data_IF_436412133125
#
_entry.id   IF_436412133125
#
_cell.length_a   1.000
_cell.length_b   1.000
_cell.length_c   1.000
_cell.angle_alpha   90.00
_cell.angle_beta   90.00
_cell.angle_gamma   90.00
#
_symmetry.space_group_name_H-M   'P 1'
#
loop_
_entity.id
_entity.type
_entity.pdbx_description
1 polymer ?
#
# COMPACT_ATOMS: atom_id res chain seq x y z
N UNK A 1 -53.08 -12.95 15.27
CA UNK A 1 -51.66 -12.67 17.17
C UNK A 1 -50.49 -12.19 15.66
N UNK A 2 -49.92 -11.10 15.67
CA UNK A 2 -49.10 -10.93 14.91
C UNK A 2 -47.42 -11.40 15.22
N UNK A 3 -46.75 -12.37 15.39
CA UNK A 3 -45.33 -12.45 15.60
C UNK A 3 -44.55 -11.23 15.75
N UNK A 4 -44.33 -10.88 17.03
CA UNK A 4 -43.16 -9.40 17.10
C UNK A 4 -41.58 -10.22 17.16
N UNK A 5 -41.21 -9.81 16.50
CA UNK A 5 -39.49 -10.38 15.82
C UNK A 5 -39.34 -9.88 17.29
N UNK A 6 -38.61 -11.22 18.18
CA UNK A 6 -37.48 -10.90 18.83
C UNK A 6 -36.69 -10.35 18.68
N UNK A 7 -36.34 -9.06 19.12
CA UNK A 7 -35.28 -8.16 18.94
C UNK A 7 -33.90 -8.85 19.84
N UNK A 8 -33.19 -9.54 19.28
CA UNK A 8 -32.27 -10.03 20.13
C UNK A 8 -31.17 -8.58 20.42
N UNK A 9 -30.77 -8.23 21.49
CA UNK A 9 -29.83 -6.92 21.51
C UNK A 9 -28.56 -7.25 20.60
N UNK A 10 -28.00 -6.66 19.73
CA UNK A 10 -27.02 -6.34 18.82
C UNK A 10 -25.65 -6.19 19.40
N UNK A 11 -24.98 -7.19 19.91
CA UNK A 11 -23.62 -7.44 19.71
C UNK A 11 -22.95 -6.03 19.96
N UNK A 12 -22.61 -5.37 20.92
CA UNK A 12 -21.47 -4.28 20.65
C UNK A 12 -20.38 -3.99 19.77
N UNK A 13 -19.70 -5.45 19.76
CA UNK A 13 -18.87 -5.38 18.95
C UNK A 13 -18.70 -5.58 17.04
N UNK A 14 -20.08 -6.39 17.19
CA UNK A 14 -20.80 -6.26 15.65
C UNK A 14 -21.04 -4.60 15.16
N UNK A 15 -21.79 -4.27 16.50
CA UNK A 15 -22.03 -2.75 16.10
C UNK A 15 -20.61 -1.72 15.82
N UNK A 16 -19.98 -1.67 16.08
CA UNK A 16 -18.73 -0.88 15.92
C UNK A 16 -18.34 -1.71 14.93
N UNK A 17 -17.93 -3.16 14.42
CA UNK A 17 -17.65 -3.48 13.40
C UNK A 17 -17.90 -2.99 12.10
N UNK A 18 -19.50 -3.18 12.21
CA UNK A 18 -20.35 -2.63 11.05
C UNK A 18 -20.15 -1.16 10.80
N UNK A 19 -20.05 -0.01 11.66
CA UNK A 19 -20.12 1.13 11.93
C UNK A 19 -18.43 1.14 11.12
N UNK A 20 -17.49 0.81 11.64
CA UNK A 20 -16.07 0.96 10.58
C UNK A 20 -15.91 0.35 9.13
N UNK A 21 -16.60 -0.37 9.23
CA UNK A 21 -17.26 -1.23 7.82
C UNK A 21 -18.03 -0.27 7.04
N UNK A 22 -18.73 0.74 7.03
CA UNK A 22 -19.66 1.56 6.58
C UNK A 22 -18.36 2.77 6.30
N UNK A 23 -17.76 3.10 7.28
CA UNK A 23 -17.13 4.23 7.61
C UNK A 23 -15.53 3.63 5.76
N UNK A 24 -15.56 2.67 5.95
CA UNK A 24 -14.76 2.40 4.72
C UNK A 24 -14.84 1.75 3.13
N UNK A 25 -16.01 1.98 3.18
CA UNK A 25 -16.80 1.37 1.72
C UNK A 25 -17.82 3.00 1.27
N UNK A 26 -17.75 2.75 0.18
CA UNK A 26 -17.61 3.74 -0.65
C UNK A 26 -19.68 3.86 -0.67
N UNK A 27 -20.20 3.12 -0.77
CA UNK A 27 -21.04 2.36 -1.36
C UNK A 27 -22.04 1.73 -0.17
N UNK A 28 -21.39 2.12 1.23
CA UNK A 28 -21.59 1.25 2.33
C UNK A 28 -23.07 2.29 2.57
N UNK A 29 -24.33 1.85 3.98
CA UNK A 29 -25.64 2.58 4.32
C UNK A 29 -24.79 3.87 5.22
N UNK A 30 -25.13 4.75 5.09
CA UNK A 30 -25.16 6.10 5.87
C UNK A 30 -25.25 5.74 8.08
N UNK A 31 -24.10 5.58 7.85
CA UNK A 31 -24.26 5.72 9.36
C UNK A 31 -24.63 6.47 10.45
N UNK A 32 -25.17 6.22 11.55
CA UNK A 32 -25.87 7.17 12.44
C UNK A 32 -24.68 8.22 12.99
N UNK A 33 -24.93 9.65 13.02
CA UNK A 33 -23.66 10.58 13.16
C UNK A 33 -23.09 10.31 14.45
N UNK A 34 -23.56 9.62 15.35
CA UNK A 34 -22.61 9.47 16.86
C UNK A 34 -21.39 9.29 16.61
N UNK A 35 -21.00 8.20 15.95
CA UNK A 35 -19.78 7.75 15.89
C UNK A 35 -19.21 8.22 15.19
N UNK A 36 -19.08 9.09 14.26
CA UNK A 36 -18.42 10.23 13.51
C UNK A 36 -17.46 10.68 14.35
N UNK A 37 -17.54 11.17 15.12
CA UNK A 37 -15.65 11.98 15.73
C UNK A 37 -14.97 10.60 15.87
N UNK A 38 -15.21 9.48 16.84
CA UNK A 38 -14.29 8.32 16.88
C UNK A 38 -13.58 8.00 15.57
N UNK A 39 -14.31 7.52 14.64
CA UNK A 39 -13.96 7.79 13.65
C UNK A 39 -13.34 8.48 12.57
N UNK A 40 -13.41 9.61 12.71
CA UNK A 40 -12.41 10.83 12.65
C UNK A 40 -11.58 11.05 12.95
N UNK A 41 -11.15 10.80 14.51
CA UNK A 41 -9.94 10.65 15.77
C UNK A 41 -8.94 9.68 15.28
N UNK A 42 -9.31 8.04 14.95
CA UNK A 42 -8.68 7.17 14.26
C UNK A 42 -8.32 7.39 13.51
N UNK A 43 -9.21 8.15 12.38
CA UNK A 43 -8.30 8.40 11.31
C UNK A 43 -7.60 9.34 11.17
N UNK A 44 -7.50 10.45 11.93
CA UNK A 44 -6.03 11.69 12.37
C UNK A 44 -4.93 11.09 12.67
N UNK A 45 -4.86 9.55 13.67
CA UNK A 45 -3.81 9.11 14.38
C UNK A 45 -3.19 8.39 12.97
N UNK A 46 -3.77 7.52 12.63
CA UNK A 46 -3.90 6.41 11.62
C UNK A 46 -2.85 7.46 9.99
N UNK A 47 -3.40 8.83 9.95
CA UNK A 47 -2.78 9.73 8.94
C UNK A 47 -1.75 10.63 9.81
N UNK A 48 -1.77 10.48 10.93
CA UNK A 48 -0.21 11.11 11.48
C UNK A 48 0.59 10.15 11.59
N UNK A 49 0.50 8.98 11.50
CA UNK A 49 1.84 8.10 11.70
C UNK A 49 2.11 7.72 9.96
N UNK A 50 0.81 7.69 9.72
CA UNK A 50 1.44 7.66 8.21
C UNK A 50 2.53 8.24 7.71
N UNK A 51 2.22 10.10 7.60
CA UNK A 51 3.13 10.73 6.76
C UNK A 51 4.08 11.20 8.13
N UNK A 52 3.82 10.65 9.13
CA UNK A 52 5.30 10.81 10.29
C UNK A 52 6.52 9.39 9.78
N UNK A 53 6.08 8.36 9.44
CA UNK A 53 6.41 7.21 8.68
C UNK A 53 6.93 7.54 6.89
N UNK A 54 6.26 8.77 6.39
CA UNK A 54 6.41 9.11 5.00
C UNK A 54 7.53 9.96 4.89
N UNK A 55 7.27 10.76 5.93
CA UNK A 55 8.77 12.16 6.89
C UNK A 55 9.44 11.56 6.92
N UNK A 56 10.01 10.23 7.88
CA UNK A 56 10.98 9.93 7.91
C UNK A 56 11.74 9.07 7.48
N UNK A 57 11.04 8.81 5.96
CA UNK A 57 11.36 7.80 4.11
C UNK A 57 11.27 6.06 5.44
N UNK A 58 10.88 6.40 6.05
CA UNK A 58 11.07 4.85 6.71
C UNK A 58 9.67 3.94 6.52
N UNK A 59 9.81 2.40 6.64
CA UNK A 59 8.36 1.49 6.67
C UNK A 59 7.30 1.96 7.57
N UNK A 60 6.37 1.81 7.64
CA UNK A 60 5.13 2.00 8.66
C UNK A 60 5.94 0.76 9.91
N UNK A 61 5.78 1.58 10.95
CA UNK A 61 5.88 1.35 12.34
C UNK A 61 5.21 -0.25 12.20
N UNK A 62 5.19 -1.75 13.06
CA UNK A 62 4.73 -2.67 13.20
C UNK A 62 3.20 -2.69 13.99
N UNK A 63 3.45 -1.68 15.29
CA UNK A 63 2.02 -1.50 15.65
C UNK A 63 0.90 -0.50 15.03
N UNK A 64 1.28 0.04 14.17
CA UNK A 64 0.84 1.51 13.41
C UNK A 64 0.04 0.32 12.44
N UNK A 65 0.92 -0.60 11.64
CA UNK A 65 0.50 -1.42 10.92
C UNK A 65 -0.73 -2.63 11.06
N UNK A 66 -0.61 -2.68 12.45
CA UNK A 66 -1.61 -3.76 12.75
C UNK A 66 -2.62 -2.55 13.17
N UNK A 67 -2.31 -1.80 13.75
CA UNK A 67 -3.74 -0.86 13.83
C UNK A 67 -4.67 -0.46 12.15
N UNK A 68 -4.06 -0.08 11.40
CA UNK A 68 -4.17 -0.57 10.10
C UNK A 68 -5.16 -1.48 9.70
N UNK A 69 -4.30 -2.97 9.67
CA UNK A 69 -4.99 -3.85 9.97
C UNK A 69 -5.89 -4.36 10.63
N UNK A 70 -5.98 -3.98 11.50
CA UNK A 70 -8.11 -4.52 12.46
C UNK A 70 -8.44 -3.28 11.99
N UNK A 71 -8.39 -2.04 11.84
CA UNK A 71 -9.54 -1.27 11.01
C UNK A 71 -10.15 -1.95 9.68
N UNK A 72 -8.71 -2.16 8.63
CA UNK A 72 -9.14 -2.86 7.79
C UNK A 72 -10.05 -4.00 7.44
N UNK A 73 -9.69 -4.83 8.35
CA UNK A 73 -10.21 -6.28 9.25
C UNK A 73 -11.96 -6.06 9.07
N UNK A 74 -12.05 -5.47 10.04
CA UNK A 74 -13.53 -4.47 9.92
C UNK A 74 -14.72 -4.91 8.44
N UNK A 75 -14.38 -4.76 7.41
CA UNK A 75 -14.51 -5.30 6.16
C UNK A 75 -14.79 -6.68 5.82
N UNK A 76 -13.90 -7.42 6.60
CA UNK A 76 -13.62 -9.23 6.19
C UNK A 76 -14.31 -9.92 7.17
N UNK A 77 -14.57 -10.89 7.07
CA UNK A 77 -15.36 -11.79 7.95
C UNK A 77 -14.62 -11.74 9.02
N UNK A 78 -15.39 -12.63 10.51
CA UNK A 78 -14.62 -12.78 11.41
C UNK A 78 -13.27 -14.16 11.17
N UNK A 79 -12.51 -14.12 12.18
CA UNK A 79 -11.43 -14.75 12.20
C UNK A 79 -10.41 -14.69 10.73
N UNK A 80 -10.24 -13.21 10.30
CA UNK A 80 -9.41 -13.20 8.72
C UNK A 80 -8.02 -12.94 9.44
N UNK A 81 -7.15 -13.31 8.09
CA UNK A 81 -5.92 -13.63 8.36
C UNK A 81 -5.20 -12.05 9.18
N UNK A 82 -6.01 -10.90 8.69
CA UNK A 82 -5.66 -9.30 9.01
C UNK A 82 -6.10 -8.98 10.61
N UNK A 83 -6.77 -9.87 11.13
CA UNK A 83 -7.28 -9.74 12.69
C UNK A 83 -6.09 -10.79 13.58
N UNK A 84 -5.81 -11.68 13.06
CA UNK A 84 -4.65 -12.25 13.42
C UNK A 84 -3.46 -11.51 13.40
N UNK A 85 -3.18 -11.31 12.14
CA UNK A 85 -1.95 -9.91 12.47
C UNK A 85 -2.12 -8.88 12.92
N UNK A 86 -3.18 -8.18 13.31
CA UNK A 86 -3.70 -7.08 14.70
C UNK A 86 -3.28 -7.78 15.64
N UNK A 87 -3.54 -8.98 16.36
CA UNK A 87 -3.59 -8.84 17.39
C UNK A 87 -1.94 -9.37 17.51
N UNK A 88 -1.59 -9.56 16.69
CA UNK A 88 0.21 -9.78 17.04
C UNK A 88 0.43 -10.99 16.78
N UNK A 89 -0.02 -11.88 15.79
CA UNK A 89 0.24 -12.97 15.65
C UNK A 89 1.67 -12.90 14.53
N UNK A 90 2.60 -14.28 14.09
CA UNK A 90 2.99 -14.12 12.71
C UNK A 90 2.43 -14.23 11.80
N UNK A 91 3.15 -13.06 10.67
CA UNK A 91 2.38 -13.14 9.13
C UNK A 91 1.98 -14.27 8.43
N UNK A 92 0.87 -15.26 8.26
CA UNK A 92 0.49 -15.66 7.26
C UNK A 92 0.38 -15.13 5.65
N UNK A 93 1.89 -15.19 5.15
CA UNK A 93 1.39 -14.05 4.20
C UNK A 93 1.03 -14.50 3.06
N UNK A 94 0.60 -15.71 2.50
CA UNK A 94 -0.25 -16.25 1.30
C UNK A 94 -1.84 -15.98 1.88
N UNK A 95 -2.20 -16.01 3.12
CA UNK A 95 -3.56 -15.36 3.71
C UNK A 95 -3.91 -13.52 3.56
N UNK A 96 -2.83 -13.26 4.20
CA UNK A 96 -2.64 -11.70 3.89
C UNK A 96 -2.92 -11.19 2.93
N UNK A 97 -2.08 -11.81 1.83
CA UNK A 97 -1.88 -11.56 0.20
C UNK A 97 -3.53 -11.22 -0.22
N UNK A 98 -4.21 -12.64 -0.34
CA UNK A 98 -5.70 -12.79 -0.15
C UNK A 98 -6.48 -11.72 -0.45
N UNK A 99 -6.27 -11.39 1.67
CA UNK A 99 -7.63 -11.04 2.15
C UNK A 99 -7.14 -9.48 1.41
N UNK A 100 -5.66 -8.79 1.53
CA UNK A 100 -5.29 -7.37 0.41
C UNK A 100 -6.34 -7.95 -0.50
N UNK A 101 -6.19 -8.72 -1.76
CA UNK A 101 -6.81 -9.03 -3.19
C UNK A 101 -8.35 -8.57 -2.71
N UNK A 102 -8.63 -9.08 -1.65
CA UNK A 102 -10.48 -8.82 -1.56
C UNK A 102 -10.80 -7.89 -1.06
N UNK A 103 -9.99 -7.10 -0.42
CA UNK A 103 -9.99 -5.77 0.20
C UNK A 103 -10.13 -4.77 -1.28
N UNK A 104 -9.32 -5.36 -1.78
CA UNK A 104 -8.95 -4.39 -3.71
C UNK A 104 -10.15 -4.30 -4.19
N UNK A 105 -10.98 -5.28 -4.50
CA UNK A 105 -12.15 -6.01 -5.06
C UNK A 105 -13.28 -5.06 -4.54
N UNK A 106 -13.13 -4.46 -3.69
CA UNK A 106 -14.58 -3.49 -2.56
C UNK A 106 -13.88 -1.97 -3.17
N UNK A 107 -15.25 -1.29 -3.35
CA UNK A 107 -15.23 -0.01 -3.60
C UNK A 107 -14.39 0.61 -2.33
N UNK A 108 -13.37 0.39 -1.90
CA UNK A 108 -12.82 1.15 -0.84
C UNK A 108 -12.97 3.15 -1.26
N UNK A 109 -13.25 3.38 0.23
CA UNK A 109 -13.23 5.24 0.33
C UNK A 109 -11.57 5.57 -0.09
N UNK A 110 -11.32 6.54 -0.56
CA UNK A 110 -10.11 6.75 -0.90
C UNK A 110 -9.15 6.71 -0.06
N UNK A 111 -9.33 6.90 1.29
CA UNK A 111 -8.15 7.14 2.75
C UNK A 111 -8.58 5.60 2.97
N UNK A 112 -9.18 4.97 2.77
CA UNK A 112 -9.04 3.34 3.46
C UNK A 112 -8.50 2.70 2.41
N UNK A 113 -8.33 3.20 0.91
CA UNK A 113 -7.25 2.70 -0.02
C UNK A 113 -5.85 3.32 0.23
N UNK A 114 -5.71 4.25 0.54
CA UNK A 114 -4.19 4.89 0.89
C UNK A 114 -4.09 3.73 2.46
N UNK A 115 -4.57 3.64 3.42
CA UNK A 115 -4.31 3.14 4.79
C UNK A 115 -3.63 1.63 3.72
N UNK A 116 -4.54 0.53 2.95
CA UNK A 116 -4.36 -0.71 2.67
C UNK A 116 -2.81 -0.67 1.78
N UNK A 117 -2.61 0.47 1.00
CA UNK A 117 -1.74 1.45 0.29
C UNK A 117 -0.35 0.75 1.31
N UNK A 118 -0.16 1.82 2.58
CA UNK A 118 0.34 1.63 3.25
C UNK A 118 0.98 0.60 4.16
N UNK A 119 -0.34 -0.50 4.63
CA UNK A 119 0.05 -2.36 4.71
C UNK A 119 0.49 -2.53 4.26
N UNK A 120 0.20 -2.93 2.52
CA UNK A 120 0.89 -3.25 1.64
C UNK A 120 2.19 -3.31 1.76
N UNK A 121 2.87 -2.13 1.47
CA UNK A 121 4.17 -1.54 1.82
C UNK A 121 4.73 -1.89 2.96
N UNK A 122 4.43 -2.21 4.04
CA UNK A 122 4.68 -2.58 5.44
C UNK A 122 4.86 -4.20 5.19
N UNK A 123 4.23 -4.79 4.60
CA UNK A 123 4.38 -6.56 4.17
C UNK A 123 5.07 -6.66 3.34
N UNK A 124 5.61 -5.89 2.28
CA UNK A 124 6.30 -6.14 1.06
C UNK A 124 7.55 -6.06 2.18
N UNK A 125 7.95 -4.49 2.86
CA UNK A 125 9.01 -4.64 3.28
C UNK A 125 10.14 -5.63 4.36
N UNK A 126 8.33 -6.45 5.06
CA UNK A 126 8.66 -7.77 5.64
C UNK A 126 8.99 -8.50 5.62
N UNK A 127 8.37 -9.15 4.08
CA UNK A 127 8.12 -10.02 3.86
C UNK A 127 9.51 -10.08 2.57
N UNK A 128 10.05 -9.18 2.10
CA UNK A 128 10.82 -9.02 0.87
C UNK A 128 12.06 -7.54 0.90
N UNK A 129 12.68 -7.54 1.89
CA UNK A 129 13.15 -6.17 2.31
C UNK A 129 14.12 -5.87 1.46
N UNK A 130 14.45 -6.80 0.50
CA UNK A 130 15.75 -6.15 -0.49
C UNK A 130 14.76 -5.90 -1.58
N UNK A 131 13.24 -5.86 -1.65
CA UNK A 131 12.65 -4.88 -2.57
C UNK A 131 11.58 -3.75 -2.44
N UNK A 132 11.86 -3.43 -0.98
CA UNK A 132 11.47 -2.50 -0.57
C UNK A 132 11.75 -1.60 -1.16
N UNK A 133 11.02 -0.11 -1.10
CA UNK A 133 11.43 1.60 -1.86
C UNK A 133 12.68 1.71 -1.09
N UNK A 134 13.94 2.41 -2.20
CA UNK A 134 15.10 3.09 -1.67
C UNK A 134 14.68 3.82 -0.25
N UNK A 135 15.45 4.48 0.71
CA UNK A 135 15.53 5.45 1.46
C UNK A 135 16.79 6.37 1.20
N UNK A 136 16.47 7.57 0.75
CA UNK A 136 17.44 8.77 0.64
C UNK A 136 18.51 8.44 1.86
N UNK A 137 19.50 8.84 1.55
CA UNK A 137 21.05 8.55 2.39
C UNK A 137 21.04 9.15 3.28
N UNK A 138 20.30 10.11 3.66
CA UNK A 138 20.56 11.25 4.79
C UNK A 138 18.84 12.27 4.89
N UNK A 139 18.19 11.48 6.15
CA UNK A 139 16.45 12.60 6.21
C UNK A 139 16.66 13.95 6.67
N UNK A 140 18.42 14.28 6.73
CA UNK A 140 18.92 15.89 7.13
C UNK A 140 18.63 17.31 6.45
N UNK A 141 17.90 17.01 5.43
CA UNK A 141 17.78 18.18 4.32
C UNK A 141 16.19 18.12 4.55
N UNK A 142 15.67 20.02 4.55
CA UNK A 142 14.23 20.60 5.51
C UNK A 142 13.59 20.40 3.85
N UNK A 143 13.64 19.06 3.42
CA UNK A 143 12.64 18.73 1.86
C UNK A 143 11.51 18.78 2.19
N UNK A 144 10.92 18.66 1.37
CA UNK A 144 9.03 19.12 1.58
C UNK A 144 8.86 17.58 1.56
N UNK A 145 7.58 17.18 2.55
CA UNK A 145 7.12 15.73 2.11
C UNK A 145 5.83 15.92 3.07
N UNK A 146 4.97 15.14 1.90
CA UNK A 146 4.17 15.54 2.73
C UNK A 146 2.76 14.78 1.77
N UNK A 147 1.82 14.18 2.28
CA UNK A 147 0.58 13.34 1.92
C UNK A 147 -0.30 14.33 1.39
N UNK A 148 -0.77 13.93 0.01
CA UNK A 148 -2.43 15.26 -0.02
C UNK A 148 -3.32 14.45 -0.77
N UNK A 149 -4.18 15.18 -0.40
CA UNK A 149 -5.60 14.28 -1.32
C UNK A 149 -6.11 15.24 -2.40
N UNK A 150 -6.80 14.60 -3.95
CA UNK A 150 -7.85 15.60 -4.31
C UNK A 150 -9.11 14.11 -4.31
N UNK A 151 -10.49 15.07 -3.34
CA UNK A 151 -11.07 14.02 -3.03
C UNK A 151 -12.20 13.98 -4.49
N UNK A 152 -12.31 14.84 -5.34
CA UNK A 152 -12.79 15.23 -6.95
C UNK A 152 -12.03 13.72 -7.60
N UNK A 153 -11.38 14.24 -7.71
CA UNK A 153 -10.70 12.81 -8.40
C UNK A 153 -10.32 11.76 -7.70
N UNK A 154 -10.58 11.58 -6.28
CA UNK A 154 -10.30 10.08 -5.41
C UNK A 154 -8.90 9.54 -5.31
N UNK A 155 -8.10 10.67 -5.66
CA UNK A 155 -6.73 10.61 -5.46
C UNK A 155 -5.98 11.05 -4.27
N UNK A 156 -4.98 10.16 -3.56
CA UNK A 156 -4.15 10.65 -2.78
C UNK A 156 -2.99 9.91 -3.19
N UNK A 157 -1.52 11.45 -3.23
CA UNK A 157 -0.23 11.27 -3.34
C UNK A 157 0.24 11.78 -2.41
N UNK A 158 1.19 10.59 -2.49
CA UNK A 158 2.68 11.18 -1.36
C UNK A 158 3.58 11.29 -1.90
N UNK A 159 4.26 12.82 -1.45
CA UNK A 159 5.29 13.04 -2.20
C UNK A 159 6.40 13.60 -1.74
N UNK A 160 7.73 13.92 -2.25
CA UNK A 160 8.52 13.81 -1.48
C UNK A 160 9.49 14.63 -2.19
N UNK A 161 10.11 15.89 -2.07
CA UNK A 161 10.98 16.74 -2.57
C UNK A 161 12.10 17.46 -1.98
N UNK A 162 13.35 16.99 -1.79
CA UNK A 162 13.98 17.10 -1.11
C UNK A 162 15.07 18.42 -1.50
N UNK A 163 14.61 19.09 -2.64
CA UNK A 163 15.26 19.65 -2.66
C UNK A 163 14.72 21.75 -2.61
N UNK A 164 13.08 21.03 -2.62
CA UNK A 164 12.32 22.28 -2.23
C UNK A 164 11.98 22.57 -0.71
N UNK A 165 12.39 24.20 -0.49
CA UNK A 165 11.64 24.13 1.14
C UNK A 165 10.16 23.85 1.09
N UNK A 166 9.23 23.40 2.36
CA UNK A 166 8.35 23.53 2.51
C UNK A 166 7.23 25.07 2.89
N UNK A 167 6.98 24.93 1.83
CA UNK A 167 5.93 26.45 1.77
C UNK A 167 4.84 26.13 0.95
N UNK A 168 3.66 26.80 1.33
CA UNK A 168 2.30 26.22 0.98
C UNK A 168 2.50 26.32 -0.68
N UNK A 169 3.20 27.53 -1.37
CA UNK A 169 3.36 28.00 -3.16
C UNK A 169 4.29 26.30 -3.83
N UNK A 170 5.36 25.78 -2.35
CA UNK A 170 5.98 24.81 -3.03
C UNK A 170 4.85 23.81 -2.88
N UNK A 171 4.30 23.40 -1.98
CA UNK A 171 3.62 22.23 -2.00
C UNK A 171 2.46 22.28 -3.06
N UNK A 172 1.86 23.22 -3.25
CA UNK A 172 0.73 23.52 -4.68
C UNK A 172 1.48 23.23 -6.18
N UNK A 173 2.50 23.19 -6.18
CA UNK A 173 3.19 22.86 -7.48
C UNK A 173 3.51 22.17 -7.36
N UNK A 174 3.84 20.73 -6.45
CA UNK A 174 4.41 20.04 -6.24
C UNK A 174 3.02 19.10 -6.42
N UNK A 175 2.20 19.35 -5.48
CA UNK A 175 0.86 18.78 -6.10
C UNK A 175 -0.03 18.36 -7.62
N UNK A 176 0.24 19.86 -7.63
CA UNK A 176 0.09 19.98 -9.68
C UNK A 176 0.80 18.87 -10.45
N UNK A 177 1.94 18.95 -10.07
CA UNK A 177 2.83 18.44 -11.28
C UNK A 177 2.65 16.71 -10.78
N UNK A 178 2.17 16.66 -9.52
CA UNK A 178 1.89 14.77 -9.23
C UNK A 178 0.82 14.50 -9.58
N UNK A 179 -0.59 15.31 -9.83
CA UNK A 179 -1.73 15.15 -10.65
C UNK A 179 -1.99 15.02 -11.87
N UNK A 180 -0.60 15.79 -12.43
CA UNK A 180 -0.47 15.48 -14.16
C UNK A 180 0.29 14.73 -14.64
N UNK A 181 1.24 13.71 -13.91
CA UNK A 181 1.42 12.45 -13.52
C UNK A 181 0.80 11.56 -13.89
N UNK A 182 0.22 11.47 -12.07
CA UNK A 182 -1.17 10.52 -12.42
C UNK A 182 -2.25 10.42 -12.75
N UNK A 183 -2.59 11.57 -13.53
CA UNK A 183 -3.84 11.42 -14.64
C UNK A 183 -3.25 11.04 -16.43
N UNK A 184 -2.31 11.11 -16.28
CA UNK A 184 -1.20 10.81 -17.63
C UNK A 184 -0.86 9.44 -17.71
N UNK A 185 -0.55 8.85 -16.54
CA UNK A 185 0.19 7.60 -16.21
C UNK A 185 -0.51 6.82 -15.62
N UNK A 186 -1.45 7.08 -14.97
CA UNK A 186 -2.56 6.20 -13.76
C UNK A 186 -2.04 5.61 -12.53
N UNK A 187 -2.06 4.89 -12.32
CA UNK A 187 -1.63 4.18 -10.85
C UNK A 187 -0.42 3.99 -10.91
N UNK A 188 0.37 3.37 -11.91
CA UNK A 188 1.98 3.61 -11.77
C UNK A 188 2.95 4.88 -11.39
N UNK A 189 2.29 5.65 -11.38
CA UNK A 189 2.83 7.12 -11.62
C UNK A 189 2.57 7.54 -9.90
N UNK A 190 0.88 6.66 -9.53
CA UNK A 190 1.10 7.10 -7.70
C UNK A 190 2.04 6.49 -7.32
N UNK A 191 2.18 5.10 -7.56
CA UNK A 191 3.38 4.08 -7.38
C UNK A 191 4.68 4.95 -7.31
N UNK A 192 4.69 5.51 -8.22
CA UNK A 192 6.07 6.05 -8.54
C UNK A 192 6.89 7.00 -7.20
N UNK A 193 5.45 8.55 -7.85
CA UNK A 193 5.80 9.47 -6.18
C UNK A 193 5.85 8.57 -5.14
N UNK A 194 5.34 7.32 -4.44
CA UNK A 194 6.09 7.37 -3.46
C UNK A 194 7.00 6.64 -2.75
N UNK A 195 7.94 6.57 -3.92
CA UNK A 195 8.65 6.10 -3.79
C UNK A 195 10.12 7.55 -3.12
N UNK A 196 10.65 7.04 -1.66
CA UNK A 196 11.27 8.35 -0.57
C UNK A 196 12.27 8.83 -1.51
N UNK A 197 12.93 8.18 -2.64
CA UNK A 197 14.08 8.97 -3.60
C UNK A 197 13.48 9.64 -4.68
N UNK A 198 12.13 9.83 -4.77
CA UNK A 198 11.72 10.47 -6.00
C UNK A 198 11.52 11.75 -5.79
N UNK A 199 12.21 12.75 -6.35
CA UNK A 199 11.91 13.70 -6.17
C UNK A 199 10.64 14.78 -7.06
N UNK A 200 10.04 14.93 -6.67
CA UNK A 200 8.25 15.47 -7.27
C UNK A 200 8.54 16.98 -7.76
N UNK A 201 9.79 17.75 -7.29
CA UNK A 201 10.19 19.11 -7.55
C UNK A 201 11.03 19.05 -9.58
N UNK A 202 11.70 17.85 -9.62
CA UNK A 202 11.96 17.29 -10.57
C UNK A 202 11.73 17.68 -12.29
N UNK A 203 12.97 18.42 -12.62
CA UNK A 203 11.65 19.24 -13.84
C UNK A 203 11.15 18.30 -15.02
N UNK A 204 12.23 17.22 -14.94
CA UNK A 204 11.98 15.75 -16.03
C UNK A 204 11.63 14.84 -15.10
N UNK A 205 10.45 15.30 -13.97
CA UNK A 205 10.04 13.73 -13.45
C UNK A 205 9.26 12.78 -14.11
N UNK A 206 8.55 13.44 -15.63
CA UNK A 206 7.79 12.11 -16.62
C UNK A 206 9.21 11.65 -17.02
N UNK A 207 9.79 12.05 -17.86
CA UNK A 207 11.26 11.12 -18.05
C UNK A 207 11.96 10.28 -17.26
N UNK A 208 11.93 10.67 -15.73
CA UNK A 208 12.57 9.69 -14.74
C UNK A 208 11.29 8.90 -14.66
N UNK A 209 10.05 8.88 -14.56
CA UNK A 209 8.75 8.06 -14.26
C UNK A 209 9.30 7.33 -15.28
N UNK A 210 9.21 7.28 -17.25
CA UNK A 210 9.52 6.64 -18.11
C UNK A 210 10.33 5.75 -17.94
N UNK A 211 11.71 6.34 -17.61
CA UNK A 211 12.69 5.97 -17.55
C UNK A 211 12.96 4.72 -16.12
N UNK A 212 12.11 4.66 -15.10
CA UNK A 212 12.68 3.67 -14.25
C UNK A 212 11.31 3.09 -14.08
N UNK A 213 10.41 3.15 -14.86
CA UNK A 213 9.01 2.01 -14.59
C UNK A 213 9.44 0.96 -15.63
N UNK A 214 9.24 -0.48 -15.14
CA UNK A 214 9.26 -1.55 -16.09
C UNK A 214 7.89 -2.34 -16.19
N UNK A 215 7.05 -2.06 -15.25
CA UNK A 215 6.29 -2.94 -15.58
C UNK A 215 4.97 -3.09 -14.19
N UNK A 216 3.95 -3.44 -14.47
CA UNK A 216 2.77 -3.22 -13.53
C UNK A 216 2.62 -5.17 -13.48
N UNK A 217 2.27 -5.09 -12.19
CA UNK A 217 1.34 -6.31 -12.38
C UNK A 217 1.04 -7.18 -10.94
N UNK A 218 -0.11 -8.36 -10.98
CA UNK A 218 -1.81 -8.65 -10.22
C UNK A 218 -0.59 -8.89 -8.87
N UNK A 219 -0.04 -10.21 -9.30
CA UNK A 219 0.92 -10.26 -7.56
C UNK A 219 2.00 -10.50 -7.67
N UNK A 220 3.19 -10.83 -6.49
CA UNK A 220 4.57 -10.74 -6.32
C UNK A 220 5.33 -11.80 -7.51
N UNK A 221 3.97 -13.38 -7.24
CA UNK A 221 4.17 -14.10 -8.37
C UNK A 221 4.57 -13.69 -9.70
N UNK A 222 3.86 -13.21 -10.29
CA UNK A 222 4.23 -12.65 -11.72
C UNK A 222 4.99 -11.99 -12.07
N UNK A 223 5.88 -11.09 -11.17
CA UNK A 223 6.87 -10.13 -10.87
C UNK A 223 7.57 -11.19 -11.22
N UNK A 224 8.11 -12.59 -10.44
CA UNK A 224 8.91 -13.63 -10.77
C UNK A 224 8.67 -14.35 -11.52
N UNK A 225 8.00 -14.87 -12.15
CA UNK A 225 7.53 -15.40 -13.06
C UNK A 225 8.12 -15.00 -14.66
N UNK A 226 7.91 -13.77 -14.56
CA UNK A 226 8.14 -12.51 -15.29
C UNK A 226 9.88 -12.74 -15.72
N UNK A 227 10.79 -12.61 -14.91
CA UNK A 227 11.89 -12.04 -14.84
C UNK A 227 13.02 -13.35 -14.71
N UNK A 228 12.73 -14.10 -13.88
CA UNK A 228 13.01 -15.45 -13.60
C UNK A 228 12.68 -16.23 -14.23
N UNK A 229 13.40 -17.24 -15.21
CA UNK A 229 13.00 -18.19 -15.83
C UNK A 229 13.84 -19.32 -14.97
N UNK A 230 13.27 -20.06 -14.15
CA UNK A 230 13.91 -21.21 -13.33
C UNK A 230 14.31 -22.60 -14.31
N UNK A 231 14.87 -22.71 -15.15
CA UNK A 231 15.15 -23.74 -15.97
C UNK A 231 15.71 -24.86 -15.50
N UNK A 232 15.46 -26.02 -14.47
CA UNK A 232 16.09 -27.11 -14.34
C UNK A 232 16.40 -28.04 -15.83
N UNK A 233 17.56 -28.19 -15.31
CA UNK A 233 18.25 -28.95 -16.67
C UNK A 233 18.52 -30.61 -16.16
N UNK A 234 16.99 -31.47 -16.39
CA UNK A 234 17.02 -32.63 -16.28
C UNK A 234 17.01 -33.82 -17.35
N UNK A 235 18.23 -34.56 -17.82
CA UNK A 235 17.97 -35.55 -18.98
C UNK A 235 17.31 -35.35 -20.30
N UNK A 236 18.11 -33.89 -21.16
CA UNK A 236 18.09 -33.43 -22.28
C UNK A 236 16.18 -32.42 -22.70
N UNK A 237 15.39 -32.30 -21.37
CA UNK A 237 14.43 -31.50 -21.09
C UNK A 237 14.59 -30.48 -20.01
N UNK A 238 14.47 -29.30 -20.84
CA UNK A 238 13.95 -28.14 -20.10
C UNK A 238 13.09 -28.13 -19.11
N UNK A 239 12.62 -27.68 -17.85
CA UNK A 239 11.34 -27.85 -17.41
C UNK A 239 11.51 -26.44 -17.24
N UNK A 240 10.60 -26.17 -16.92
CA UNK A 240 10.20 -24.05 -16.73
C UNK A 240 9.15 -24.48 -15.19
N UNK A 241 9.77 -23.65 -14.17
CA UNK A 241 9.04 -24.28 -12.74
C UNK A 241 8.72 -22.64 -12.61
N UNK A 242 7.52 -22.69 -12.10
CA UNK A 242 6.96 -21.37 -11.25
C UNK A 242 7.55 -21.07 -10.31
N UNK A 243 7.43 -19.53 -9.63
CA UNK A 243 7.93 -19.17 -8.35
C UNK A 243 7.71 -20.08 -7.58
N UNK A 244 6.26 -20.49 -7.25
CA UNK A 244 5.59 -21.10 -6.27
C UNK A 244 6.17 -22.40 -6.28
N UNK A 245 6.82 -22.85 -6.91
CA UNK A 245 7.38 -24.50 -6.84
C UNK A 245 8.64 -24.44 -6.70
N UNK A 246 9.52 -23.24 -6.48
CA UNK A 246 11.33 -22.88 -6.36
C UNK A 246 11.12 -22.87 -4.62
N UNK A 247 12.38 -23.91 -3.79
CA UNK A 247 12.50 -23.84 -2.82
C UNK A 247 12.87 -22.22 -1.69
N UNK A 248 12.77 -22.40 -0.69
CA UNK A 248 12.68 -20.41 0.09
C UNK A 248 14.58 -20.71 -0.43
N UNK A 249 15.30 -21.34 0.01
CA UNK A 249 16.87 -20.70 -0.62
C UNK A 249 16.59 -20.10 -1.97
N UNK A 250 15.99 -21.03 -3.03
CA UNK A 250 15.90 -19.72 -4.78
C UNK A 250 15.27 -18.66 -4.40
N UNK A 251 13.91 -18.92 -3.74
CA UNK A 251 13.38 -17.85 -3.70
C UNK A 251 13.91 -16.68 -3.09
N UNK A 252 14.55 -16.48 -1.82
CA UNK A 252 15.83 -15.78 -1.27
C UNK A 252 16.32 -15.47 -2.40
N UNK A 253 16.92 -16.20 -2.96
CA UNK A 253 18.50 -15.89 -3.79
C UNK A 253 17.77 -14.86 -4.85
N UNK A 254 16.53 -15.27 -5.89
CA UNK A 254 15.70 -14.55 -6.36
C UNK A 254 15.33 -12.78 -6.21
N UNK A 255 14.98 -13.13 -4.71
CA UNK A 255 14.70 -11.69 -4.36
C UNK A 255 16.00 -10.98 -3.92
N UNK A 256 17.07 -11.06 -3.64
CA UNK A 256 18.29 -10.79 -3.39
C UNK A 256 18.74 -9.98 -5.23
N UNK A 257 18.64 -11.04 -5.81
CA UNK A 257 19.29 -10.67 -6.95
C UNK A 257 18.08 -9.44 -7.83
N UNK A 258 16.62 -9.49 -7.55
CA UNK A 258 16.19 -8.56 -8.29
C UNK A 258 16.30 -7.24 -7.49
N UNK A 259 15.95 -7.49 -6.03
CA UNK A 259 16.47 -6.12 -5.40
C UNK A 259 17.51 -5.29 -5.06
N UNK A 260 18.55 -6.47 -5.99
CA UNK A 260 19.65 -5.18 -6.24
C UNK A 260 19.92 -4.12 -7.07
N UNK A 261 18.77 -4.27 -7.89
CA UNK A 261 18.57 -3.57 -8.91
C UNK A 261 17.04 -2.27 -9.08
N UNK A 262 16.17 -3.36 -8.83
CA UNK A 262 14.44 -2.97 -8.18
C UNK A 262 14.24 -3.16 -7.35
N UNK A 263 12.85 -2.15 -6.74
CA UNK A 263 12.20 -1.87 -6.08
C UNK A 263 10.67 -2.29 -6.65
N UNK A 264 9.75 -2.39 -5.36
CA UNK A 264 8.09 -2.69 -5.93
C UNK A 264 7.48 -1.61 -4.80
N UNK A 265 6.74 -1.10 -5.47
CA UNK A 265 5.83 -0.74 -4.92
C UNK A 265 4.17 -0.89 -5.12
N UNK A 266 3.54 -1.07 -3.90
CA UNK A 266 2.24 -1.55 -4.61
C UNK A 266 1.20 -0.19 -4.50
N UNK A 267 0.49 0.01 -5.40
CA UNK A 267 -0.76 0.96 -5.56
C UNK A 267 -1.85 0.58 -6.34
N UNK A 268 -3.16 0.95 -6.16
CA UNK A 268 -4.32 0.77 -6.82
C UNK A 268 -4.58 -1.03 -7.14
N UNK A 269 -4.03 -2.09 -6.43
CA UNK A 269 -4.20 -3.18 -6.57
C UNK A 269 -3.26 -3.62 -7.62
N UNK A 270 -2.27 -3.18 -7.82
CA UNK A 270 -0.87 -3.40 -8.70
C UNK A 270 0.55 -3.44 -8.17
N UNK A 271 1.39 -4.57 -8.21
CA UNK A 271 2.65 -4.25 -7.98
C UNK A 271 3.23 -3.74 -9.03
N UNK A 272 4.18 -2.73 -8.64
CA UNK A 272 4.73 -1.59 -10.15
C UNK A 272 6.11 -2.05 -9.58
N UNK A 273 7.04 -2.57 -10.97
CA UNK A 273 8.45 -2.43 -10.52
C UNK A 273 9.34 -1.42 -11.07
N UNK A 274 9.68 -0.56 -10.11
CA UNK A 274 11.15 0.55 -10.72
C UNK A 274 12.46 -0.30 -10.69
N UNK A 275 12.96 0.57 -11.38
CA UNK A 275 14.46 0.58 -11.29
C UNK A 275 14.72 1.62 -9.86
N UNK A 276 16.08 0.88 -8.94
CA UNK A 276 16.68 1.54 -8.26
C UNK A 276 17.23 2.88 -8.53
N UNK A 277 17.85 4.00 -8.43
CA UNK A 277 19.06 4.94 -8.67
C UNK A 277 18.71 5.36 -10.13
N UNK A 278 17.81 6.26 -10.67
CA UNK A 278 17.82 6.89 -11.63
C UNK A 278 18.02 7.93 -11.72
#
# INVERSE_FOLDING_TARGET
MEQHPHYEPNDPEESLRSFIRNGLIEHAPSTDHEFDESLTLLNALLQSDCARAHEACTPLAPDTARGIAAVLACALPPHSALIDFADGAEPDYPKLWDEVGQLRRRSLRPKASEYLTWLTGHLIASQLPELAPSRPPRPDTGGTHFIAADNALGLILALHSPTCRDSRPTRDKLFEAGVNLALNYGTPAVAFLRIPTVDAAQPDLEEAFNKAHYGSFDSLEDIFDTFFQVITVDTDQQHRHPYCAVNDEERQSMHRKLGTRFQIVEAGGHFHLFLRDV
#
